data_IF_513821846119
#
_entry.id   IF_513821846119
#
_cell.length_a   1.000
_cell.length_b   1.000
_cell.length_c   1.000
_cell.angle_alpha   90.00
_cell.angle_beta   90.00
_cell.angle_gamma   90.00
#
_symmetry.space_group_name_H-M   'P 1'
#
loop_
_entity.id
_entity.type
_entity.pdbx_description
1 polymer ?
#
# COMPACT_ATOMS: atom_id res chain seq x y z
N UNK A 1 -7.70 0.15 12.66
CA UNK A 1 -8.13 1.29 12.28
C UNK A 1 -6.84 2.28 12.30
N UNK A 2 -6.06 2.95 10.76
CA UNK A 2 -5.68 3.43 10.82
C UNK A 2 -5.98 5.40 11.51
N UNK A 3 -5.17 5.58 12.47
CA UNK A 3 -5.43 6.84 13.00
C UNK A 3 -4.99 8.07 12.45
N UNK A 4 -4.53 8.10 10.93
CA UNK A 4 -4.23 8.95 10.05
C UNK A 4 -5.82 9.20 9.22
N UNK A 5 -5.77 10.52 8.72
CA UNK A 5 -6.49 10.83 7.40
C UNK A 5 -6.40 10.14 6.13
N UNK A 6 -7.37 9.11 5.80
CA UNK A 6 -7.26 8.58 4.44
C UNK A 6 -6.97 9.62 3.17
N UNK A 7 -5.92 8.71 2.59
CA UNK A 7 -5.35 9.83 1.45
C UNK A 7 -4.39 11.15 1.70
N UNK A 8 -3.93 10.68 2.58
CA UNK A 8 -3.06 11.97 2.85
C UNK A 8 -1.78 11.58 1.97
N UNK A 9 -1.33 10.90 1.76
CA UNK A 9 -0.35 10.51 0.54
C UNK A 9 -0.79 11.23 -1.11
N UNK A 10 -2.27 11.03 -1.55
CA UNK A 10 -2.57 11.88 -2.44
C UNK A 10 -2.58 12.93 -2.06
N UNK A 11 -3.14 13.90 -1.00
CA UNK A 11 -2.89 15.11 -0.70
C UNK A 11 -1.38 15.81 -1.09
N UNK A 12 -0.20 14.98 -0.64
CA UNK A 12 0.69 15.26 -0.85
C UNK A 12 1.65 14.79 -1.98
N UNK A 13 0.73 14.46 -3.45
CA UNK A 13 0.97 13.79 -4.69
C UNK A 13 1.89 12.79 -4.56
N UNK A 14 2.11 12.08 -3.12
CA UNK A 14 3.31 11.01 -3.27
C UNK A 14 2.86 10.00 -4.03
N UNK A 15 3.17 9.18 -4.95
CA UNK A 15 3.55 7.90 -5.92
C UNK A 15 3.51 6.99 -4.80
N UNK A 16 2.84 6.63 -4.14
CA UNK A 16 2.79 5.07 -3.51
C UNK A 16 3.05 3.90 -4.05
N UNK A 17 3.23 2.59 -3.97
CA UNK A 17 2.97 1.30 -4.52
C UNK A 17 1.65 1.18 -5.50
N UNK A 18 0.05 1.78 -4.17
CA UNK A 18 -0.80 1.21 -4.51
C UNK A 18 -1.16 2.03 -6.08
N UNK A 19 -0.79 3.63 -5.89
CA UNK A 19 -1.13 4.53 -7.10
C UNK A 19 -0.20 4.04 -8.25
N UNK A 20 0.76 3.62 -7.85
CA UNK A 20 2.33 3.75 -9.13
C UNK A 20 1.19 2.09 -9.82
N UNK A 21 0.43 1.46 -9.02
CA UNK A 21 0.65 -0.06 -10.43
C UNK A 21 -1.28 0.31 -10.14
N UNK A 22 -1.82 1.45 -9.99
CA UNK A 22 -3.40 2.11 -10.39
C UNK A 22 -2.65 2.39 -11.62
N UNK A 23 -1.75 3.20 -11.62
CA UNK A 23 -1.41 4.20 -12.91
C UNK A 23 -0.92 3.28 -13.93
N UNK A 24 -0.43 1.85 -13.95
CA UNK A 24 0.28 1.27 -15.15
C UNK A 24 -1.27 0.70 -15.53
N UNK A 25 -1.96 0.02 -14.60
CA UNK A 25 -2.99 -1.34 -15.17
C UNK A 25 -4.39 0.08 -15.81
N UNK A 26 -4.54 1.25 -15.24
CA UNK A 26 -5.39 1.72 -15.57
C UNK A 26 -6.03 1.41 -17.29
N UNK A 27 -6.91 1.91 -17.85
CA UNK A 27 -7.74 2.10 -19.22
C UNK A 27 -7.31 3.29 -19.79
N UNK A 28 -7.09 4.22 -20.99
CA UNK A 28 -7.35 4.85 -20.96
C UNK A 28 -8.52 6.09 -20.56
N UNK A 29 -9.41 5.29 -20.53
CA UNK A 29 -10.40 6.92 -19.57
C UNK A 29 -10.04 6.88 -18.37
N UNK A 30 -9.88 5.97 -17.53
CA UNK A 30 -9.60 6.17 -15.88
C UNK A 30 -7.99 7.08 -15.89
N UNK A 31 -6.97 6.37 -16.59
CA UNK A 31 -5.78 7.26 -17.00
C UNK A 31 -6.12 8.72 -17.12
N UNK A 32 -6.69 8.86 -18.16
CA UNK A 32 -7.00 10.60 -18.56
C UNK A 32 -7.26 11.14 -17.04
N UNK A 33 -8.38 10.66 -16.63
CA UNK A 33 -9.31 11.12 -15.13
C UNK A 33 -8.24 11.09 -13.98
N UNK A 34 -7.34 10.22 -13.62
CA UNK A 34 -6.23 10.55 -12.59
C UNK A 34 -5.50 11.03 -13.01
N UNK A 35 -4.57 11.57 -14.13
CA UNK A 35 -3.61 12.71 -15.02
C UNK A 35 -4.44 13.68 -14.23
N UNK A 36 -5.84 14.10 -14.42
CA UNK A 36 -6.77 15.24 -14.38
C UNK A 36 -6.94 15.69 -12.81
N UNK A 37 -7.15 14.41 -12.01
CA UNK A 37 -7.08 14.96 -10.38
C UNK A 37 -5.49 15.09 -10.23
N UNK A 38 -4.81 14.21 -10.34
CA UNK A 38 -3.14 14.26 -9.81
C UNK A 38 -2.66 16.10 -10.54
N UNK A 39 -3.23 16.26 -11.21
CA UNK A 39 -2.36 17.94 -11.74
C UNK A 39 -3.58 18.94 -10.85
N UNK A 40 -4.33 18.35 -10.13
CA UNK A 40 -5.28 20.01 -9.04
C UNK A 40 -4.14 20.29 -8.29
N UNK A 41 -4.22 21.59 -7.75
CA UNK A 41 -3.38 22.42 -6.80
C UNK A 41 -3.99 21.67 -5.35
N UNK A 42 -5.11 21.10 -5.41
CA UNK A 42 -5.69 20.88 -3.97
C UNK A 42 -6.25 19.26 -4.50
N UNK A 43 -6.37 18.20 -3.92
CA UNK A 43 -7.39 17.04 -4.04
C UNK A 43 -8.08 17.14 -2.88
N UNK A 44 -9.54 17.11 -2.76
CA UNK A 44 -10.14 17.33 -1.83
C UNK A 44 -10.96 15.61 -1.96
N UNK A 45 -11.60 15.55 -1.05
CA UNK A 45 -12.12 14.16 -0.31
C UNK A 45 -12.81 13.59 -1.43
N UNK A 46 -13.76 13.98 -1.91
CA UNK A 46 -14.48 13.36 -3.38
C UNK A 46 -13.74 12.99 -4.31
N UNK A 47 -12.42 13.23 -4.42
CA UNK A 47 -11.41 13.13 -5.75
C UNK A 47 -10.55 11.74 -4.73
N UNK A 48 -10.31 11.81 -3.45
CA UNK A 48 -9.49 10.76 -2.73
C UNK A 48 -10.62 9.74 -2.65
N UNK A 49 -11.95 9.83 -2.40
CA UNK A 49 -12.64 8.73 -2.53
C UNK A 49 -12.51 7.82 -3.83
N UNK A 50 -12.67 8.53 -4.58
CA UNK A 50 -12.81 8.29 -6.51
C UNK A 50 -11.22 7.48 -6.94
N UNK A 51 -10.32 8.18 -6.44
CA UNK A 51 -8.90 7.84 -6.83
C UNK A 51 -8.94 5.79 -5.81
N UNK A 52 -9.25 5.96 -4.17
CA UNK A 52 -9.54 4.90 -3.58
C UNK A 52 -10.26 4.05 -4.25
N UNK A 53 -11.10 4.37 -4.73
CA UNK A 53 -12.33 3.08 -5.47
C UNK A 53 -11.75 2.93 -6.58
N UNK A 54 -10.81 3.35 -7.34
CA UNK A 54 -10.22 2.81 -8.61
C UNK A 54 -9.08 2.06 -8.17
N UNK A 55 -7.92 1.96 -7.11
CA UNK A 55 -7.08 0.94 -6.45
C UNK A 55 -7.79 -0.14 -6.22
N UNK A 56 -9.38 0.14 -5.57
CA UNK A 56 -10.05 -1.03 -5.36
C UNK A 56 -10.45 -1.85 -6.53
N UNK A 57 -11.08 -1.40 -7.83
CA UNK A 57 -10.96 -2.10 -8.79
C UNK A 57 -10.11 -2.60 -9.89
N UNK A 58 -8.82 -1.71 -9.56
CA UNK A 58 -7.83 -2.31 -10.50
C UNK A 58 -6.50 -3.30 -9.64
N UNK A 59 -7.30 -3.51 -8.26
CA UNK A 59 -7.12 -5.08 -7.55
C UNK A 59 -5.06 -4.21 -6.96
N UNK A 60 -5.24 -3.05 -6.55
CA UNK A 60 -3.30 -1.81 -6.03
C UNK A 60 -3.67 -2.01 -4.82
N UNK A 61 -4.94 -2.29 -4.13
CA UNK A 61 -4.44 -2.88 -2.97
C UNK A 61 -4.23 -3.80 -2.82
N UNK A 62 -4.95 -5.05 -2.96
CA UNK A 62 -4.71 -6.69 -3.10
C UNK A 62 -3.04 -6.55 -3.23
N UNK A 63 -2.56 -5.94 -4.53
CA UNK A 63 -1.19 -5.95 -4.92
C UNK A 63 -0.06 -5.96 -3.70
N UNK A 64 -0.30 -4.29 -3.41
CA UNK A 64 0.41 -3.83 -2.27
C UNK A 64 0.41 -5.14 -1.35
N UNK A 65 -0.77 -5.48 -0.92
CA UNK A 65 -0.99 -6.25 0.38
C UNK A 65 0.08 -7.39 0.07
N UNK A 66 -0.09 -7.91 -1.22
CA UNK A 66 0.28 -9.19 -1.56
C UNK A 66 2.11 -9.15 -1.55
N UNK A 67 2.55 -7.88 -1.81
CA UNK A 67 3.98 -7.46 -1.76
C UNK A 67 4.80 -7.26 -0.28
N UNK A 68 3.66 -6.85 0.64
CA UNK A 68 3.90 -6.20 2.17
C UNK A 68 3.99 -7.69 2.73
N UNK A 69 3.23 -9.02 2.22
CA UNK A 69 3.43 -10.23 2.60
C UNK A 69 4.50 -10.50 2.12
N UNK A 70 4.86 -10.86 0.83
CA UNK A 70 6.14 -11.25 0.36
C UNK A 70 7.65 -10.89 1.52
N UNK A 71 7.43 -9.28 1.34
CA UNK A 71 8.48 -8.63 2.20
C UNK A 71 8.77 -9.74 3.69
N UNK A 72 7.49 -9.43 4.07
CA UNK A 72 7.14 -9.87 5.41
C UNK A 72 7.75 -11.46 5.90
N UNK A 73 7.40 -12.12 4.86
CA UNK A 73 7.98 -13.80 4.62
C UNK A 73 9.27 -13.75 4.38
N UNK A 74 10.13 -12.90 3.75
CA UNK A 74 11.43 -12.92 3.20
C UNK A 74 12.53 -12.34 4.59
N UNK A 75 11.87 -11.32 5.48
CA UNK A 75 13.08 -11.16 6.81
C UNK A 75 12.44 -12.27 7.28
N UNK A 76 11.20 -13.15 7.71
CA UNK A 76 11.52 -14.32 8.58
C UNK A 76 12.29 -15.40 8.02
N UNK A 77 12.79 -15.59 6.54
CA UNK A 77 13.54 -16.48 6.35
C UNK A 77 15.15 -15.86 6.65
N UNK A 78 14.77 -14.52 6.34
CA UNK A 78 16.68 -14.04 6.94
C UNK A 78 16.95 -14.15 8.53
N UNK A 79 16.21 -14.06 9.10
CA UNK A 79 16.05 -13.92 10.61
C UNK A 79 16.59 -15.09 11.21
N UNK A 80 15.68 -16.07 10.75
CA UNK A 80 16.21 -17.48 11.13
C UNK A 80 17.58 -18.08 11.32
N UNK A 81 18.64 -17.30 9.92
CA UNK A 81 19.87 -17.96 10.53
C UNK A 81 20.90 -17.45 11.67
N UNK A 82 20.15 -16.72 12.35
CA UNK A 82 20.23 -15.85 13.43
C UNK A 82 20.45 -16.85 14.84
N UNK A 83 21.23 -17.10 15.66
CA UNK A 83 20.86 -17.80 16.99
C UNK A 83 19.77 -17.34 17.49
N UNK A 84 19.10 -18.57 18.08
CA UNK A 84 18.27 -18.19 19.21
C UNK A 84 17.83 -17.37 19.89
N UNK A 85 17.14 -16.06 20.23
CA UNK A 85 17.22 -15.26 21.29
C UNK A 85 15.90 -14.34 20.81
N UNK A 86 15.79 -13.55 22.37
CA UNK A 86 15.03 -12.72 22.79
C UNK A 86 14.40 -11.67 21.55
N UNK A 87 15.66 -10.93 21.22
CA UNK A 87 15.54 -10.00 19.68
C UNK A 87 15.12 -10.78 18.70
N UNK A 88 16.07 -12.12 18.74
CA UNK A 88 15.14 -12.89 17.25
C UNK A 88 13.25 -12.95 16.85
N UNK A 89 13.03 -13.59 18.10
CA UNK A 89 11.73 -13.71 18.77
C UNK A 89 10.93 -12.58 18.13
N UNK A 90 11.39 -11.20 18.85
CA UNK A 90 11.11 -10.10 19.12
C UNK A 90 10.79 -10.00 16.62
N UNK A 91 11.59 -9.45 16.81
CA UNK A 91 11.77 -9.88 15.13
C UNK A 91 10.61 -10.48 14.16
N UNK A 92 10.77 -11.37 14.57
CA UNK A 92 10.23 -12.89 13.73
C UNK A 92 8.55 -12.70 14.25
N UNK A 93 8.02 -11.78 15.78
CA UNK A 93 6.72 -11.48 15.80
C UNK A 93 5.94 -10.61 15.26
N UNK A 94 7.05 -9.47 15.06
CA UNK A 94 6.57 -8.19 14.10
C UNK A 94 6.24 -8.53 12.69
N UNK A 95 7.17 -9.94 12.47
CA UNK A 95 6.88 -9.95 10.51
C UNK A 95 5.85 -11.18 10.66
N UNK A 96 5.33 -12.06 11.60
CA UNK A 96 4.30 -12.61 11.50
C UNK A 96 3.01 -11.57 11.91
N UNK A 97 3.20 -10.37 12.56
CA UNK A 97 1.76 -9.63 12.67
C UNK A 97 1.75 -8.92 11.63
N UNK A 98 2.70 -8.73 10.49
CA UNK A 98 2.51 -8.12 9.15
C UNK A 98 1.58 -8.99 8.49
N UNK A 99 2.06 -10.26 8.70
CA UNK A 99 1.42 -11.20 7.69
C UNK A 99 0.39 -11.75 7.96
N UNK A 100 -0.13 -11.84 9.15
CA UNK A 100 -1.14 -12.40 9.52
C UNK A 100 -2.30 -11.47 9.35
N UNK A 101 -2.08 -10.15 9.85
CA UNK A 101 -3.03 -8.71 9.40
C UNK A 101 -3.57 -8.72 8.20
N UNK A 102 -5.61 -9.19 8.74
CA UNK A 102 -6.05 -8.75 7.77
C UNK A 102 -7.01 -7.35 7.93
N UNK A 103 -7.04 -6.32 7.36
CA UNK A 103 -7.73 -5.32 7.37
C UNK A 103 -8.93 -5.03 7.40
#
# INVERSE_FOLDING_TARGET
>A
KTGKPVGGDLQERKITLPLSHLLKQANVRDRKRLDLILSQAIIEKPQIEEVTCLMKRYGSIDYTLAHSREYATKALQYIENFPDSELRQSLAGIANYIVSRQD
#
